data_IF_958349353841
#
_entry.id   IF_958349353841
#
_cell.length_a   1.000
_cell.length_b   1.000
_cell.length_c   1.000
_cell.angle_alpha   90.00
_cell.angle_beta   90.00
_cell.angle_gamma   90.00
#
_symmetry.space_group_name_H-M   'P 1'
#
loop_
_entity.id
_entity.type
_entity.pdbx_description
1 polymer ?
#
# COMPACT_ATOMS: atom_id res chain seq x y z
N UNK A 1 -4.37 -14.41 -17.71
CA UNK A 1 -4.81 -12.82 -17.20
C UNK A 1 -3.36 -11.84 -16.74
N UNK A 2 -3.53 -11.21 -17.89
CA UNK A 2 -2.47 -10.16 -17.55
C UNK A 2 -2.91 -9.04 -16.57
N UNK A 3 -1.91 -8.74 -15.56
CA UNK A 3 -2.15 -7.78 -14.44
C UNK A 3 -1.23 -6.56 -14.37
N UNK A 4 -2.31 -5.84 -14.12
CA UNK A 4 -1.31 -4.49 -13.93
C UNK A 4 -1.23 -3.94 -12.34
N UNK A 5 0.10 -3.82 -11.75
CA UNK A 5 -0.80 -3.10 -10.04
C UNK A 5 0.24 -1.92 -10.07
N UNK A 6 -0.84 -1.00 -9.60
CA UNK A 6 -0.15 0.64 -9.48
C UNK A 6 0.08 0.67 -8.06
N UNK A 7 1.35 1.11 -7.82
CA UNK A 7 1.89 1.56 -6.90
C UNK A 7 1.37 3.12 -6.82
N UNK A 8 1.45 3.50 -4.95
CA UNK A 8 1.30 4.77 -4.96
C UNK A 8 2.34 5.50 -5.50
N UNK A 9 2.17 6.76 -5.89
CA UNK A 9 3.63 8.18 -6.59
C UNK A 9 4.02 8.24 -4.88
N UNK A 10 5.41 8.13 -5.18
CA UNK A 10 6.44 8.25 -4.18
C UNK A 10 6.75 6.99 -3.28
N UNK A 11 5.68 6.06 -3.45
CA UNK A 11 5.69 4.41 -2.94
C UNK A 11 7.79 3.59 -3.95
N UNK A 12 8.09 3.69 -2.71
CA UNK A 12 9.68 3.20 -3.13
C UNK A 12 10.41 1.73 -3.48
N UNK A 13 9.95 1.05 -4.55
CA UNK A 13 9.95 -0.41 -4.64
C UNK A 13 11.70 -0.61 -4.69
N UNK A 14 12.23 -0.48 -4.02
CA UNK A 14 13.61 -0.81 -3.97
C UNK A 14 13.75 -1.47 -2.48
N UNK A 15 14.84 -2.24 -2.71
CA UNK A 15 15.56 -3.33 -1.16
C UNK A 15 15.65 -2.12 0.00
N UNK A 16 16.52 -1.13 -0.30
CA UNK A 16 16.99 -0.35 0.82
C UNK A 16 15.64 0.70 1.52
N UNK A 17 14.79 1.23 0.31
CA UNK A 17 13.99 2.10 1.25
C UNK A 17 12.41 1.71 0.82
N UNK A 18 12.38 0.39 0.63
CA UNK A 18 10.87 -0.40 0.41
C UNK A 18 9.68 0.35 1.29
N UNK A 19 8.60 1.17 1.11
CA UNK A 19 7.82 1.36 1.99
C UNK A 19 6.28 0.15 2.22
N UNK A 20 5.97 -0.29 3.17
CA UNK A 20 5.14 -1.82 3.77
C UNK A 20 4.84 -1.57 2.28
N UNK A 21 3.74 -1.67 1.45
CA UNK A 21 2.99 -1.17 0.06
C UNK A 21 3.72 -2.08 -1.01
N UNK A 22 4.89 -1.68 -1.21
CA UNK A 22 6.11 -1.98 -1.80
C UNK A 22 6.39 -3.83 -1.30
N UNK A 23 6.86 -3.85 -0.29
CA UNK A 23 7.28 -5.32 0.26
C UNK A 23 5.69 -5.84 0.27
N UNK A 24 4.77 -5.49 0.49
CA UNK A 24 3.58 -6.46 0.69
C UNK A 24 3.14 -6.79 -0.97
N UNK A 25 3.37 -5.97 -1.82
CA UNK A 25 2.54 -6.28 -3.29
C UNK A 25 3.85 -6.97 -3.90
N UNK A 26 5.44 -6.97 -3.96
CA UNK A 26 6.34 -8.02 -3.66
C UNK A 26 6.12 -9.56 -3.15
N UNK A 27 6.05 -9.51 -2.05
CA UNK A 27 5.74 -10.80 -1.64
C UNK A 27 4.31 -11.43 -2.20
N UNK A 28 3.12 -10.75 -2.29
CA UNK A 28 2.26 -11.10 -2.97
C UNK A 28 2.45 -11.63 -4.39
N UNK A 29 2.99 -10.64 -4.83
CA UNK A 29 3.38 -11.51 -6.64
C UNK A 29 4.21 -12.38 -6.55
N UNK A 30 5.49 -12.57 -5.41
CA UNK A 30 6.12 -13.72 -5.73
C UNK A 30 5.27 -15.29 -5.53
N UNK A 31 4.29 -15.41 -4.48
CA UNK A 31 3.78 -16.33 -4.32
C UNK A 31 2.33 -16.35 -5.14
N UNK A 32 1.78 -16.08 -5.96
CA UNK A 32 1.08 -15.57 -7.13
C UNK A 32 1.05 -16.59 -8.29
N UNK A 33 -0.24 -17.48 -8.50
CA UNK A 33 -0.19 -18.36 -9.52
C UNK A 33 -0.01 -17.15 -11.00
N UNK A 34 -0.17 -16.10 -10.97
CA UNK A 34 -0.04 -15.11 -12.07
C UNK A 34 0.96 -14.53 -12.21
N UNK A 35 2.50 -15.26 -11.40
CA UNK A 35 3.34 -13.97 -11.00
C UNK A 35 4.20 -13.55 -12.21
N UNK A 36 4.40 -14.89 -13.52
CA UNK A 36 4.99 -14.22 -14.87
C UNK A 36 3.70 -13.42 -15.59
N UNK A 37 3.06 -13.16 -15.09
CA UNK A 37 1.51 -11.99 -15.83
C UNK A 37 1.49 -10.53 -15.48
N UNK A 38 2.20 -10.69 -14.32
CA UNK A 38 1.92 -9.68 -13.20
C UNK A 38 3.21 -8.28 -13.49
N UNK A 39 2.66 -6.87 -13.81
CA UNK A 39 3.87 -6.11 -14.09
C UNK A 39 3.27 -5.12 -13.18
N UNK A 40 4.21 -4.24 -12.23
CA UNK A 40 4.34 -3.61 -11.46
C UNK A 40 4.62 -2.39 -11.81
N UNK A 41 4.21 -1.26 -11.58
CA UNK A 41 4.56 -0.16 -12.01
C UNK A 41 4.40 1.15 -10.69
N UNK A 42 5.56 1.81 -10.86
CA UNK A 42 5.66 3.06 -9.90
C UNK A 42 6.85 3.89 -9.99
N UNK A 43 7.30 4.72 -9.65
CA UNK A 43 8.49 5.94 -9.78
C UNK A 43 9.32 5.81 -8.48
N UNK A 44 10.39 5.19 -8.70
CA UNK A 44 11.07 4.76 -8.11
C UNK A 44 12.24 4.93 -8.39
N UNK A 45 13.34 6.44 -8.04
CA UNK A 45 14.33 6.66 -8.22
C UNK A 45 15.96 5.48 -8.07
N UNK A 46 15.63 5.19 -7.32
CA UNK A 46 16.40 3.76 -6.42
C UNK A 46 16.89 3.14 -8.70
N UNK A 47 18.09 2.56 -8.40
CA UNK A 47 18.63 1.61 -9.63
C UNK A 47 17.99 0.46 -9.23
N UNK A 48 18.09 0.01 -8.46
CA UNK A 48 17.90 -1.63 -7.89
C UNK A 48 16.60 -1.64 -7.31
N UNK A 49 15.62 -2.38 -8.11
CA UNK A 49 14.25 -2.38 -7.48
C UNK A 49 14.46 -4.01 -6.96
N UNK A 50 13.27 -4.12 -6.52
CA UNK A 50 12.39 -5.51 -5.57
C UNK A 50 12.26 -6.85 -6.73
N UNK A 51 11.73 -6.13 -7.83
CA UNK A 51 11.75 -7.40 -8.75
C UNK A 51 11.78 -7.35 -10.17
N UNK A 52 12.26 -8.05 -10.96
CA UNK A 52 12.41 -8.17 -12.67
C UNK A 52 10.89 -7.02 -13.50
N UNK A 53 9.61 -7.80 -12.48
CA UNK A 53 8.41 -7.31 -13.65
C UNK A 53 8.02 -5.99 -13.00
N UNK A 54 8.41 -5.03 -12.49
CA UNK A 54 8.97 -3.73 -12.26
C UNK A 54 9.15 -2.66 -13.14
N UNK A 55 7.85 -1.88 -13.60
CA UNK A 55 8.04 -0.92 -14.66
C UNK A 55 8.28 0.79 -13.91
N UNK A 56 9.50 1.01 -13.97
CA UNK A 56 9.48 2.76 -13.43
C UNK A 56 8.83 3.46 -14.48
N UNK A 57 7.83 4.57 -14.12
CA UNK A 57 6.99 5.24 -15.18
C UNK A 57 8.04 6.85 -14.74
N UNK A 58 8.58 7.33 -15.64
CA UNK A 58 9.10 8.54 -16.13
C UNK A 58 8.09 9.86 -16.17
N UNK A 59 8.23 10.63 -15.49
CA UNK A 59 7.41 11.85 -15.21
C UNK A 59 7.91 12.85 -16.10
N UNK A 60 7.00 13.03 -16.86
CA UNK A 60 7.21 14.66 -17.51
C UNK A 60 6.54 15.68 -16.65
N UNK A 61 7.16 16.24 -15.75
CA UNK A 61 6.44 17.56 -15.67
C UNK A 61 5.59 18.48 -16.21
N UNK A 62 4.53 18.42 -16.10
CA UNK A 62 4.01 19.69 -16.68
C UNK A 62 3.29 21.18 -15.89
N UNK A 63 3.60 22.32 -15.97
CA UNK A 63 3.32 23.55 -15.15
C UNK A 63 1.83 23.63 -14.96
N UNK A 64 1.45 22.92 -15.32
CA UNK A 64 -0.51 22.87 -15.23
C UNK A 64 -1.43 21.87 -14.74
N UNK A 65 -0.63 20.60 -14.07
CA UNK A 65 -1.34 19.35 -14.04
C UNK A 65 -0.64 18.94 -12.62
N UNK A 66 -1.33 18.39 -12.04
CA UNK A 66 -1.67 17.46 -10.92
C UNK A 66 -0.52 16.33 -11.06
N UNK A 67 0.46 16.23 -10.08
CA UNK A 67 1.12 15.20 -9.91
C UNK A 67 0.66 13.82 -9.65
N UNK A 68 -0.26 13.61 -9.32
CA UNK A 68 -1.04 12.56 -9.73
C UNK A 68 -1.64 12.46 -11.02
N UNK A 69 -2.32 13.22 -11.65
CA UNK A 69 -2.54 13.26 -12.96
C UNK A 69 -1.72 12.76 -13.95
N UNK A 70 -0.98 13.18 -13.93
CA UNK A 70 0.26 12.99 -14.53
C UNK A 70 0.96 11.60 -14.37
N UNK A 71 1.03 11.16 -13.22
CA UNK A 71 1.91 9.77 -12.67
C UNK A 71 0.31 8.66 -13.85
N UNK A 72 -0.72 8.57 -13.06
CA UNK A 72 -1.21 8.01 -13.67
C UNK A 72 -1.85 7.91 -15.35
N UNK A 73 -1.80 9.07 -15.72
CA UNK A 73 -1.78 9.41 -17.01
C UNK A 73 -0.18 8.92 -17.79
N UNK A 74 0.91 8.90 -17.09
CA UNK A 74 1.64 8.27 -17.96
C UNK A 74 1.53 6.26 -17.94
N UNK A 75 1.10 5.87 -16.73
CA UNK A 75 0.38 4.30 -16.61
C UNK A 75 -0.27 4.20 -17.82
N UNK A 76 -1.55 4.85 -18.05
CA UNK A 76 -2.23 4.60 -18.74
C UNK A 76 -1.59 4.54 -20.13
N UNK A 77 -0.75 5.27 -20.61
CA UNK A 77 -0.06 5.43 -22.05
C UNK A 77 0.71 3.85 -21.90
N UNK A 78 1.52 3.67 -20.76
CA UNK A 78 1.81 2.38 -20.57
C UNK A 78 1.19 1.19 -20.86
N UNK A 79 -0.12 1.33 -20.47
CA UNK A 79 -1.29 0.08 -20.16
C UNK A 79 -1.79 -0.31 -21.79
N UNK A 80 -1.65 0.71 -22.76
CA UNK A 80 -1.93 0.60 -23.51
C UNK A 80 -1.49 -0.25 -24.77
N UNK A 81 -0.55 -0.95 -24.45
CA UNK A 81 0.92 -1.47 -25.53
C UNK A 81 0.70 -2.88 -24.72
N UNK A 82 0.48 -3.38 -23.53
CA UNK A 82 0.26 -4.40 -22.86
C UNK A 82 -1.29 -5.35 -22.61
N UNK A 83 -2.12 -4.96 -23.10
CA UNK A 83 -3.74 -5.40 -23.35
C UNK A 83 -4.00 -5.99 -21.99
N UNK A 84 -3.38 -5.36 -20.85
CA UNK A 84 -4.27 -5.74 -19.40
C UNK A 84 -5.19 -5.99 -19.27
N UNK A 85 -5.66 -6.69 -18.67
CA UNK A 85 -6.93 -7.70 -18.17
C UNK A 85 -7.85 -7.19 -17.09
N UNK A 86 -6.71 -6.94 -15.76
CA UNK A 86 -7.04 -6.35 -14.48
C UNK A 86 -6.42 -5.26 -14.18
N UNK A 87 -6.48 -4.03 -13.73
CA UNK A 87 -5.69 -2.82 -13.04
C UNK A 87 -6.15 -2.67 -11.28
N UNK A 88 -5.13 -3.26 -10.69
CA UNK A 88 -4.52 -3.07 -9.16
C UNK A 88 -3.97 -2.16 -8.57
N UNK A 89 -5.31 -0.68 -8.17
CA UNK A 89 -4.34 0.55 -8.03
C UNK A 89 -4.64 0.45 -6.23
N UNK A 90 -3.04 0.57 -5.65
CA UNK A 90 -3.13 0.31 -3.92
C UNK A 90 -3.19 2.04 -3.57
N UNK A 91 -3.71 1.81 -2.50
CA UNK A 91 -3.55 2.93 -1.30
C UNK A 91 -4.10 4.05 -1.79
N UNK A 92 -4.50 4.48 -3.22
CA UNK A 92 -5.03 5.69 -3.77
C UNK A 92 -6.42 5.85 -4.44
N UNK A 93 -7.31 6.14 -3.86
CA UNK A 93 -8.62 5.99 -4.60
C UNK A 93 -8.62 7.18 -5.29
N UNK A 94 -8.01 8.33 -4.86
CA UNK A 94 -8.59 9.36 -6.09
C UNK A 94 -8.05 8.90 -7.78
N UNK A 95 -7.19 7.96 -7.53
CA UNK A 95 -6.64 8.03 -9.10
C UNK A 95 -7.56 7.13 -9.77
N UNK A 96 -8.50 6.29 -9.34
CA UNK A 96 -9.98 5.62 -9.74
C UNK A 96 -10.70 6.25 -10.71
N UNK A 97 -11.34 7.35 -10.51
CA UNK A 97 -11.67 8.27 -11.56
C UNK A 97 -11.08 8.68 -12.75
N UNK A 98 -9.74 9.07 -12.75
CA UNK A 98 -8.79 8.99 -13.48
C UNK A 98 -8.72 7.72 -14.49
N UNK A 99 -8.45 6.73 -14.16
CA UNK A 99 -8.15 5.30 -14.62
C UNK A 99 -9.75 5.00 -15.34
N UNK A 100 -10.93 5.05 -14.89
CA UNK A 100 -12.15 4.31 -15.08
C UNK A 100 -12.92 5.54 -16.42
N UNK A 101 -12.08 6.60 -16.25
CA UNK A 101 -12.51 7.33 -17.71
C UNK A 101 -11.51 6.92 -19.16
N UNK A 102 -10.74 5.95 -19.14
CA UNK A 102 -10.04 5.52 -20.49
C UNK A 102 -9.83 3.87 -20.26
N UNK A 103 -9.80 3.38 -19.19
CA UNK A 103 -9.75 1.86 -19.11
C UNK A 103 -11.30 1.38 -18.72
N UNK A 104 -11.55 0.54 -19.23
CA UNK A 104 -12.84 -0.34 -19.23
C UNK A 104 -12.95 -1.52 -18.40
N UNK A 105 -11.62 -2.24 -18.77
CA UNK A 105 -11.79 -4.20 -18.21
C UNK A 105 -11.63 -3.66 -16.60
N UNK A 106 -11.32 -5.05 -15.62
CA UNK A 106 -11.41 -4.71 -14.49
C UNK A 106 -10.31 -3.95 -13.44
N UNK A 107 -11.28 -3.66 -12.58
CA UNK A 107 -10.45 -2.51 -12.32
C UNK A 107 -10.94 -2.99 -10.54
N UNK A 108 -9.78 -3.07 -9.50
CA UNK A 108 -9.62 -3.10 -8.26
C UNK A 108 -8.80 -1.95 -7.53
N UNK A 109 -9.32 -1.99 -6.53
CA UNK A 109 -8.37 -0.94 -5.33
C UNK A 109 -8.33 -2.01 -4.07
N UNK A 110 -6.65 -1.39 -3.89
CA UNK A 110 -6.44 -2.17 -2.21
C UNK A 110 -6.37 -0.92 -1.18
N UNK A 111 -7.02 -1.18 -0.10
CA UNK A 111 -6.86 0.32 1.14
C UNK A 111 -5.65 -0.69 1.72
N UNK A 112 -4.89 0.00 2.56
CA UNK A 112 -4.17 -0.40 3.29
C UNK A 112 -3.69 0.58 4.60
N UNK A 113 -4.27 1.55 4.43
CA UNK A 113 -5.03 3.16 5.67
C UNK A 113 -6.29 2.69 5.54
N UNK A 114 -6.68 3.96 6.71
CA UNK A 114 -7.89 4.13 6.86
C UNK A 114 -8.45 4.93 5.75
N UNK A 115 -9.54 3.92 5.15
CA UNK A 115 -10.17 4.57 3.99
C UNK A 115 -10.71 6.01 4.06
N UNK A 116 -11.44 6.18 5.39
CA UNK A 116 -12.01 8.06 5.63
C UNK A 116 -11.04 9.20 5.73
N UNK A 117 -9.71 8.79 5.83
CA UNK A 117 -8.38 9.33 5.77
C UNK A 117 -7.57 9.78 4.25
N UNK A 118 -8.08 9.59 3.31
CA UNK A 118 -7.76 9.44 2.10
C UNK A 118 -8.58 10.15 0.70
N UNK A 119 -8.08 10.86 0.46
CA UNK A 119 -8.68 11.23 -0.67
C UNK A 119 -9.29 10.98 -2.00
N UNK A 120 -10.15 10.88 -2.40
CA UNK A 120 -11.37 10.30 -3.21
C UNK A 120 -12.29 9.05 -2.34
N UNK A 121 -12.31 8.56 -0.96
CA UNK A 121 -12.83 7.90 -0.56
C UNK A 121 -13.43 8.54 0.73
N UNK A 122 -13.36 9.99 1.51
CA UNK A 122 -12.79 10.49 2.74
C UNK A 122 -14.68 10.82 2.85
N UNK A 123 -15.75 11.49 1.83
CA UNK A 123 -17.08 11.19 1.55
C UNK A 123 -17.79 9.83 1.23
N UNK A 124 -19.16 9.95 1.72
CA UNK A 124 -20.02 9.22 1.44
C UNK A 124 -20.07 9.13 0.11
N UNK A 125 -20.56 10.00 -0.75
CA UNK A 125 -20.37 10.06 -1.90
C UNK A 125 -19.11 9.77 -3.14
N UNK A 126 -17.84 10.10 -2.52
CA UNK A 126 -16.65 9.18 -2.84
C UNK A 126 -16.92 7.85 -3.03
N UNK A 127 -17.14 7.07 -1.77
CA UNK A 127 -17.25 5.53 -1.65
C UNK A 127 -18.59 4.59 -2.57
N UNK A 128 -19.20 6.01 -2.45
CA UNK A 128 -20.79 5.46 -3.47
C UNK A 128 -19.78 5.45 -5.07
N UNK A 129 -19.06 6.27 -5.08
CA UNK A 129 -18.80 6.41 -6.74
C UNK A 129 -17.68 5.10 -6.68
N UNK A 130 -17.17 4.53 -5.80
CA UNK A 130 -15.79 3.62 -5.81
C UNK A 130 -16.40 2.56 -5.82
N UNK A 131 -17.69 1.96 -5.37
CA UNK A 131 -18.68 0.71 -5.00
C UNK A 131 -18.97 0.66 -6.75
N UNK A 132 -19.63 1.73 -6.91
CA UNK A 132 -20.45 1.66 -8.10
C UNK A 132 -18.97 1.23 -9.43
N UNK A 133 -17.96 1.68 -9.21
CA UNK A 133 -17.00 1.76 -10.60
C UNK A 133 -16.34 0.83 -10.45
N UNK A 134 -15.74 0.37 -9.38
CA UNK A 134 -14.87 -1.10 -9.50
C UNK A 134 -15.52 -2.07 -9.13
N UNK A 135 -14.35 -3.60 -9.62
CA UNK A 135 -14.93 -4.23 -9.53
C UNK A 135 -14.80 -5.12 -8.27
N UNK A 136 -13.52 -5.15 -7.72
CA UNK A 136 -13.52 -5.38 -6.39
C UNK A 136 -12.56 -4.36 -5.36
N UNK A 137 -12.99 -4.25 -3.84
CA UNK A 137 -12.21 -3.36 -3.32
C UNK A 137 -11.77 -4.01 -1.99
N UNK A 138 -10.43 -4.40 -1.79
CA UNK A 138 -9.89 -4.96 -1.05
C UNK A 138 -9.27 -4.34 0.15
N UNK A 139 -9.54 -4.63 1.78
CA UNK A 139 -8.99 -3.92 2.26
C UNK A 139 -7.66 -5.07 3.56
N UNK A 140 -7.00 -4.15 3.80
CA UNK A 140 -5.85 -4.78 4.69
C UNK A 140 -6.50 -5.09 5.69
N UNK A 141 -8.04 -5.32 6.72
CA UNK A 141 -8.36 -5.78 8.04
C UNK A 141 -9.70 -5.23 7.89
N UNK A 142 -10.61 -6.33 8.90
CA UNK A 142 -11.82 -6.13 9.12
C UNK A 142 -12.39 -4.72 9.36
N UNK A 143 -11.53 -3.84 9.95
CA UNK A 143 -11.33 -2.54 10.50
C UNK A 143 -11.70 -1.40 9.91
N UNK A 144 -10.38 -1.74 8.52
CA UNK A 144 -11.04 -0.62 7.43
C UNK A 144 -11.61 -1.12 6.59
N UNK A 145 -12.41 -1.91 6.47
CA UNK A 145 -13.72 -2.33 5.89
C UNK A 145 -14.81 -1.92 6.58
N UNK A 146 -14.82 -1.89 7.60
CA UNK A 146 -16.11 -1.27 8.78
C UNK A 146 -15.98 -0.12 8.71
N UNK A 147 -14.47 0.70 8.54
CA UNK A 147 -14.67 2.23 8.38
C UNK A 147 -15.10 2.12 7.49
N UNK A 148 -14.64 2.05 6.03
CA UNK A 148 -15.84 2.57 4.61
C UNK A 148 -16.82 2.59 4.64
N UNK A 149 -17.79 1.24 5.05
CA UNK A 149 -18.71 1.47 5.30
C UNK A 149 -19.63 2.43 6.62
N UNK A 150 -18.91 3.27 6.94
CA UNK A 150 -19.60 4.27 7.94
C UNK A 150 -20.20 5.10 7.04
N UNK A 151 -21.62 5.21 7.11
CA UNK A 151 -22.65 6.27 6.64
C UNK A 151 -23.47 5.36 5.58
N UNK A 152 -23.23 4.28 5.16
CA UNK A 152 -23.74 3.70 3.97
C UNK A 152 -24.21 2.79 4.10
N UNK A 153 -25.32 3.08 5.13
CA UNK A 153 -26.62 1.61 5.65
C UNK A 153 -27.22 1.33 4.67
N UNK A 154 -27.62 1.84 3.36
CA UNK A 154 -27.99 1.37 2.57
C UNK A 154 -27.49 0.66 0.86
N UNK A 155 -26.30 0.45 1.67
CA UNK A 155 -24.96 -0.41 0.21
C UNK A 155 -24.81 -1.84 0.51
N UNK A 156 -25.09 -2.37 1.33
CA UNK A 156 -25.21 -3.97 1.85
C UNK A 156 -25.28 -4.49 1.10
N UNK A 157 -26.05 -4.83 -0.34
CA UNK A 157 -25.95 -5.65 -1.73
C UNK A 157 -24.45 -4.93 -2.33
N UNK A 158 -23.83 -4.52 -2.04
CA UNK A 158 -22.47 -4.06 -2.66
C UNK A 158 -21.50 -4.82 -1.72
N UNK A 159 -21.29 -5.48 -0.63
CA UNK A 159 -20.49 -6.23 0.06
C UNK A 159 -19.62 -7.00 -0.58
N UNK A 160 -20.53 -7.56 -1.82
CA UNK A 160 -19.74 -8.88 -2.01
C UNK A 160 -18.91 -8.40 -3.11
N UNK A 161 -18.89 -7.11 -3.81
CA UNK A 161 -17.87 -6.32 -4.62
C UNK A 161 -16.73 -5.67 -3.56
N UNK A 162 -16.50 -6.47 -2.04
CA UNK A 162 -15.46 -5.87 -1.10
C UNK A 162 -14.93 -7.38 -0.85
N UNK A 163 -13.58 -7.30 -0.29
CA UNK A 163 -12.67 -8.79 0.70
C UNK A 163 -11.84 -8.07 1.60
N UNK A 164 -11.44 -8.72 2.83
CA UNK A 164 -10.54 -8.78 3.44
C UNK A 164 -9.12 -9.65 3.18
N UNK A 165 -8.03 -8.86 2.82
CA UNK A 165 -6.85 -9.74 2.49
C UNK A 165 -5.94 -9.08 3.68
N UNK A 166 -6.05 -10.04 4.45
CA UNK A 166 -4.20 -9.53 5.86
C UNK A 166 -2.90 -9.59 5.02
N UNK A 167 -2.60 -8.59 5.61
CA UNK A 167 -0.93 -8.42 5.55
C UNK A 167 -0.41 -9.37 6.16
N UNK A 168 0.33 -9.67 5.49
CA UNK A 168 1.54 -11.02 5.84
C UNK A 168 3.12 -10.71 5.31
N UNK A 169 3.99 -11.25 6.36
CA UNK A 169 5.35 -11.43 5.67
C UNK A 169 5.49 -12.76 5.89
N UNK A 170 6.83 -12.85 5.17
CA UNK A 170 7.66 -14.56 4.67
C UNK A 170 7.58 -14.98 6.36
N UNK A 171 7.80 -15.84 6.64
CA UNK A 171 8.02 -17.09 7.27
C UNK A 171 9.53 -16.71 7.65
N UNK A 172 10.46 -16.43 8.94
CA UNK A 172 11.79 -16.36 9.25
C UNK A 172 12.04 -17.53 10.05
N UNK A 173 12.73 -18.56 10.13
CA UNK A 173 13.44 -19.31 10.94
C UNK A 173 13.75 -18.55 11.99
N UNK A 174 13.49 -18.89 13.28
CA UNK A 174 14.06 -17.96 14.65
C UNK A 174 14.00 -18.91 15.76
N UNK A 175 15.39 -18.25 16.51
CA UNK A 175 16.11 -19.75 17.06
C UNK A 175 16.37 -18.68 18.56
N UNK A 176 14.46 -19.47 19.45
CA UNK A 176 14.57 -18.54 20.31
C UNK A 176 15.48 -18.72 21.42
N UNK A 177 16.52 -19.82 21.58
CA UNK A 177 17.53 -19.88 22.98
C UNK A 177 18.48 -19.06 22.47
N UNK A 178 18.68 -17.90 21.54
CA UNK A 178 19.71 -16.85 21.74
C UNK A 178 18.78 -15.51 21.99
N UNK A 179 17.93 -15.61 22.63
CA UNK A 179 17.05 -14.52 23.03
C UNK A 179 18.43 -13.53 23.92
N UNK A 180 18.13 -12.10 23.59
CA UNK A 180 18.91 -11.29 24.34
C UNK A 180 18.10 -10.38 25.82
N UNK A 181 18.43 -9.64 26.68
CA UNK A 181 17.89 -9.06 27.15
C UNK A 181 17.86 -7.19 26.50
N UNK A 182 17.11 -7.29 25.49
CA UNK A 182 16.97 -6.01 24.77
C UNK A 182 15.81 -5.70 23.76
N UNK A 183 15.36 -4.74 24.68
CA UNK A 183 13.73 -3.84 23.95
C UNK A 183 13.46 -3.19 22.88
N UNK A 184 13.30 -3.21 21.61
CA UNK A 184 13.31 -3.34 20.37
C UNK A 184 12.27 -2.34 19.54
N UNK A 185 12.34 -0.94 19.65
CA UNK A 185 11.31 0.03 18.97
C UNK A 185 11.83 -0.61 17.06
N UNK A 186 10.64 -0.44 16.63
CA UNK A 186 10.64 -0.71 14.99
C UNK A 186 9.76 -0.42 14.25
N UNK A 187 10.29 1.40 13.72
CA UNK A 187 9.58 2.29 12.76
C UNK A 187 9.65 3.56 12.76
N UNK A 188 9.07 4.29 11.90
CA UNK A 188 9.50 5.94 11.80
C UNK A 188 9.50 6.55 13.10
N UNK A 189 10.62 6.96 13.55
CA UNK A 189 11.14 8.08 14.48
C UNK A 189 10.42 9.45 14.77
N UNK A 190 9.01 9.16 14.88
CA UNK A 190 7.58 10.21 14.99
C UNK A 190 6.50 9.81 15.84
N UNK A 191 5.70 11.06 16.38
CA UNK A 191 4.90 10.50 17.35
C UNK A 191 3.73 9.78 16.92
N UNK A 192 3.37 9.53 15.17
CA UNK A 192 2.23 8.43 14.75
C UNK A 192 2.46 7.02 14.84
N UNK A 193 3.99 6.82 15.31
CA UNK A 193 4.19 5.33 15.91
C UNK A 193 4.68 5.12 17.12
N UNK A 194 4.42 6.93 17.43
CA UNK A 194 4.73 6.42 19.12
C UNK A 194 6.52 6.25 20.38
N UNK A 195 6.68 6.93 19.00
CA UNK A 195 8.54 7.07 19.40
C UNK A 195 8.47 7.53 20.38
N UNK A 196 7.89 8.95 20.73
CA UNK A 196 7.99 9.44 21.94
C UNK A 196 7.68 9.32 23.66
N UNK A 197 6.91 7.95 22.83
CA UNK A 197 6.08 7.57 24.57
C UNK A 197 7.02 6.17 24.43
N UNK A 198 7.88 5.41 23.86
CA UNK A 198 8.66 4.68 23.23
C UNK A 198 10.06 5.06 24.38
N UNK A 199 10.53 6.83 23.75
CA UNK A 199 11.39 6.95 24.66
C UNK A 199 11.38 7.83 26.10
N UNK A 200 9.75 8.01 26.61
CA UNK A 200 9.74 7.81 27.69
C UNK A 200 9.72 6.70 28.72
N UNK A 201 8.80 5.62 27.86
CA UNK A 201 8.81 4.24 28.78
C UNK A 201 10.11 3.72 28.81
N UNK A 202 11.04 3.52 28.04
CA UNK A 202 12.28 2.71 28.50
C UNK A 202 13.18 3.37 28.84
N UNK A 203 13.34 4.52 29.17
CA UNK A 203 14.06 5.43 30.41
C UNK A 203 13.75 4.44 31.98
N UNK A 204 12.44 4.75 31.94
CA UNK A 204 11.90 3.70 33.30
C UNK A 204 11.94 2.34 33.77
N UNK A 205 12.11 2.12 32.37
CA UNK A 205 12.35 0.50 32.49
C UNK A 205 13.98 0.13 32.51
N UNK A 206 14.88 1.10 31.67
CA UNK A 206 15.95 0.67 32.13
C UNK A 206 16.86 0.80 33.57
N UNK A 207 16.20 1.83 33.86
CA UNK A 207 16.33 2.43 35.18
C UNK A 207 16.13 1.42 36.26
N UNK A 208 15.22 0.55 36.17
CA UNK A 208 14.79 -0.56 37.20
C UNK A 208 14.97 -1.78 36.72
N UNK A 209 15.63 -1.92 35.25
CA UNK A 209 16.22 -3.17 34.70
C UNK A 209 17.98 -3.09 34.02
N UNK A 210 18.44 -2.53 35.04
CA UNK A 210 20.23 -2.50 34.65
C UNK A 210 20.76 -3.18 33.68
N UNK A 211 20.34 -5.00 33.54
CA UNK A 211 20.74 -6.04 32.80
C UNK A 211 19.99 -5.69 31.66
N UNK A 212 19.10 -5.16 31.23
CA UNK A 212 18.79 -4.64 29.90
C UNK A 212 18.95 -3.76 28.64
N UNK A 213 18.87 -3.42 27.93
CA UNK A 213 19.10 -2.47 26.66
C UNK A 213 18.31 -2.25 25.94
N UNK A 214 18.41 -1.03 25.00
CA UNK A 214 17.28 -0.72 24.02
C UNK A 214 18.24 -0.27 23.01
N UNK A 215 16.93 -1.30 21.88
CA UNK A 215 17.56 -0.90 20.34
C UNK A 215 16.75 0.16 19.19
N UNK A 216 16.80 0.54 18.83
CA UNK A 216 15.63 1.87 17.63
C UNK A 216 16.25 1.11 16.20
N UNK A 217 15.58 0.82 15.26
CA UNK A 217 15.76 1.06 14.24
C UNK A 217 14.37 1.46 13.32
N UNK A 218 14.75 2.29 12.58
CA UNK A 218 13.91 3.67 11.85
C UNK A 218 14.63 5.20 11.68
N UNK A 219 14.29 5.48 10.17
CA UNK A 219 14.09 6.78 9.95
C UNK A 219 13.01 7.81 10.29
N UNK A 220 13.66 8.89 9.76
CA UNK A 220 13.04 10.35 10.04
C UNK A 220 11.78 10.10 8.77
#
# INVERSE_FOLDING_TARGET
MKISILLPYKENYSPQYAGAVSLFVNDITKISSFNKDILIFGNTQSKKKLSKNYINLELNKKIFQSTSKIYVETFLKAQKKLNTELIEVHNRPNYIKIIKQKYINKLFLYFHNDPLSMNGSKSINERIYLLNNLDKIIFNSIWSQKRFFIGLSNQKNLLNKTSVCFQSSSKTKINFKNKKNIISFVGKLNKAKGYDIFGQAIIRILDKYPNWSAKVFGDE
#
